data_IF_772060798126
#
_entry.id   IF_772060798126
#
_cell.length_a   1.000
_cell.length_b   1.000
_cell.length_c   1.000
_cell.angle_alpha   90.00
_cell.angle_beta   90.00
_cell.angle_gamma   90.00
#
_symmetry.space_group_name_H-M   'P 1'
#
loop_
_entity.id
_entity.type
_entity.pdbx_description
1 polymer ?
#
# COMPACT_ATOMS: atom_id res chain seq x y z
N UNK A 1 -1.65 -12.82 14.36
CA UNK A 1 -1.86 -11.29 14.93
C UNK A 1 -1.12 -10.89 13.43
N UNK A 2 -2.13 -9.88 12.27
CA UNK A 2 -1.21 -8.58 11.82
C UNK A 2 -0.39 -8.40 12.07
N UNK A 3 0.92 -8.09 12.24
CA UNK A 3 2.11 -7.21 12.32
C UNK A 3 2.45 -5.64 11.85
N UNK A 4 1.08 -5.01 12.84
CA UNK A 4 1.11 -3.89 12.19
C UNK A 4 2.53 -2.86 12.79
N UNK A 5 3.26 -3.05 12.73
CA UNK A 5 4.97 -2.39 12.93
C UNK A 5 5.64 -2.60 11.93
N UNK A 6 5.51 -3.60 10.98
CA UNK A 6 5.86 -4.17 9.87
C UNK A 6 5.06 -2.91 9.28
N UNK A 7 4.31 -3.14 8.46
CA UNK A 7 2.65 -2.54 7.60
C UNK A 7 2.96 -1.08 7.96
N UNK A 8 3.73 -0.14 9.16
CA UNK A 8 3.62 0.64 9.64
C UNK A 8 4.87 1.44 8.68
N UNK A 9 6.02 0.21 9.14
CA UNK A 9 7.49 0.81 8.34
C UNK A 9 7.38 0.74 6.90
N UNK A 10 6.67 -0.43 6.37
CA UNK A 10 6.55 -0.37 4.91
C UNK A 10 5.83 1.00 4.11
N UNK A 11 4.71 1.09 4.87
CA UNK A 11 4.28 2.26 4.58
C UNK A 11 4.78 3.54 4.97
N UNK A 12 5.59 4.22 5.74
CA UNK A 12 6.63 5.13 5.93
C UNK A 12 7.37 5.34 4.26
N UNK A 13 8.22 3.45 4.62
CA UNK A 13 8.98 3.86 3.22
C UNK A 13 8.52 4.29 1.88
N UNK A 14 7.59 3.79 1.32
CA UNK A 14 6.40 4.22 0.87
C UNK A 14 6.45 5.67 0.56
N UNK A 15 5.78 6.40 1.26
CA UNK A 15 5.29 7.80 1.57
C UNK A 15 6.31 8.93 1.28
N UNK A 16 7.10 8.29 2.19
CA UNK A 16 8.31 9.14 2.14
C UNK A 16 8.88 9.64 0.76
N UNK A 17 9.36 8.21 -0.20
CA UNK A 17 10.29 8.46 -1.33
C UNK A 17 9.14 8.36 -2.53
N UNK A 18 7.58 8.58 -2.20
CA UNK A 18 6.54 7.97 -3.26
C UNK A 18 6.73 9.07 -4.43
N UNK A 19 7.47 10.20 -4.41
CA UNK A 19 7.82 10.56 -6.09
C UNK A 19 9.03 10.35 -6.95
N UNK A 20 9.63 9.17 -6.29
CA UNK A 20 10.82 8.17 -6.69
C UNK A 20 10.68 6.58 -6.65
N UNK A 21 9.54 6.33 -6.23
CA UNK A 21 9.13 5.02 -6.19
C UNK A 21 8.38 4.50 -7.48
N UNK A 22 9.10 4.05 -8.75
CA UNK A 22 8.40 3.24 -9.78
C UNK A 22 7.56 2.77 -9.32
N UNK A 23 6.27 1.93 -10.78
CA UNK A 23 5.46 0.79 -10.22
C UNK A 23 6.41 -0.57 -9.58
N UNK A 24 7.10 -0.49 -10.24
CA UNK A 24 7.81 -2.45 -9.79
C UNK A 24 8.52 -2.14 -8.46
N UNK A 25 8.89 -1.00 -8.11
CA UNK A 25 9.49 -0.83 -6.92
C UNK A 25 8.96 -0.96 -5.91
N UNK A 26 7.46 0.06 -6.21
CA UNK A 26 6.61 -0.23 -5.21
C UNK A 26 5.80 -1.87 -5.00
N UNK A 27 5.90 -2.58 -6.01
CA UNK A 27 5.64 -3.69 -6.37
C UNK A 27 6.43 -5.13 -5.57
N UNK A 28 7.56 -4.57 -5.71
CA UNK A 28 8.67 -5.12 -4.71
C UNK A 28 8.45 -5.18 -3.56
N UNK A 29 8.33 -3.63 -3.02
CA UNK A 29 8.35 -3.35 -1.27
C UNK A 29 6.97 -4.42 -0.89
N UNK A 30 6.01 -4.36 -1.67
CA UNK A 30 4.81 -5.23 -1.10
C UNK A 30 4.75 -6.56 -1.25
N UNK A 31 5.14 -7.26 -2.22
CA UNK A 31 5.67 -8.76 -2.15
C UNK A 31 6.57 -8.96 -1.43
N UNK A 32 7.58 -8.36 -0.84
CA UNK A 32 8.21 -8.64 0.21
C UNK A 32 7.51 -8.83 1.72
N UNK A 33 6.98 -7.66 1.75
CA UNK A 33 5.73 -7.39 2.61
C UNK A 33 4.84 -8.67 3.23
N UNK A 34 4.29 -8.85 2.05
CA UNK A 34 3.26 -10.03 1.50
C UNK A 34 3.69 -11.42 2.06
N UNK A 35 4.91 -11.74 1.60
CA UNK A 35 5.81 -13.00 1.84
C UNK A 35 5.98 -13.11 3.15
N UNK A 36 6.14 -12.21 4.08
CA UNK A 36 6.62 -11.93 5.58
C UNK A 36 5.11 -12.02 5.89
N UNK A 37 3.82 -11.24 5.46
CA UNK A 37 2.83 -11.71 7.03
C UNK A 37 1.57 -13.22 6.27
N UNK A 38 2.05 -13.08 5.05
CA UNK A 38 0.66 -13.82 4.60
C UNK A 38 0.87 -14.96 4.89
N UNK A 39 -0.52 -15.79 5.46
CA UNK A 39 -0.54 -17.35 5.55
C UNK A 39 -1.24 -18.06 4.62
N UNK A 40 -0.51 -19.03 4.28
CA UNK A 40 -0.71 -19.80 2.67
C UNK A 40 -1.40 -21.28 3.09
N UNK A 41 -2.14 -21.96 2.35
CA UNK A 41 -2.42 -23.14 2.58
C UNK A 41 -1.56 -24.04 2.51
N UNK A 42 -1.49 -25.37 2.90
CA UNK A 42 -0.01 -25.79 2.58
C UNK A 42 -0.07 -26.75 1.65
N UNK A 43 -1.19 -26.97 0.87
CA UNK A 43 -1.00 -27.41 -0.84
C UNK A 43 -0.23 -26.50 -2.00
N UNK A 44 -0.05 -25.38 -1.62
CA UNK A 44 0.45 -24.30 -2.20
C UNK A 44 1.83 -24.67 -2.11
N UNK A 45 3.25 -24.80 -3.23
CA UNK A 45 4.69 -24.88 -3.29
C UNK A 45 5.33 -23.61 -3.19
N UNK A 46 6.00 -23.20 -2.30
CA UNK A 46 6.53 -21.71 -2.30
C UNK A 46 6.69 -21.17 -3.52
N UNK A 47 6.99 -21.32 -4.34
CA UNK A 47 7.39 -21.03 -5.69
C UNK A 47 5.62 -20.23 -6.18
N UNK A 48 4.49 -21.17 -5.73
CA UNK A 48 3.27 -20.88 -6.56
C UNK A 48 2.55 -19.71 -5.64
N UNK A 49 3.51 -19.64 -4.04
CA UNK A 49 2.75 -18.54 -3.15
C UNK A 49 3.90 -17.42 -3.57
N UNK A 50 4.86 -17.49 -3.84
CA UNK A 50 5.86 -16.04 -4.53
C UNK A 50 4.90 -15.45 -5.96
N UNK A 51 4.17 -16.41 -6.68
CA UNK A 51 3.86 -15.68 -8.11
C UNK A 51 2.35 -15.16 -7.70
N UNK A 52 1.52 -15.49 -6.69
CA UNK A 52 0.25 -15.45 -6.11
C UNK A 52 0.57 -13.88 -5.62
N UNK A 53 2.33 -13.90 -4.57
CA UNK A 53 2.21 -12.81 -3.64
C UNK A 53 2.60 -11.70 -4.92
N UNK A 54 3.49 -12.36 -5.38
CA UNK A 54 4.02 -10.97 -6.94
C UNK A 54 2.61 -10.43 -7.51
N UNK A 55 1.60 -11.16 -8.16
CA UNK A 55 0.45 -10.58 -8.61
C UNK A 55 -0.39 -9.56 -7.83
N UNK A 56 -0.55 -10.32 -6.71
CA UNK A 56 -1.35 -9.36 -5.67
C UNK A 56 -0.67 -8.15 -5.09
N UNK A 57 0.43 -8.06 -5.09
CA UNK A 57 1.30 -6.94 -4.76
C UNK A 57 1.52 -5.76 -6.35
N UNK A 58 1.76 -6.88 -7.38
CA UNK A 58 1.29 -5.82 -8.57
C UNK A 58 -0.68 -5.06 -8.70
N UNK A 59 -1.36 -5.57 -8.22
CA UNK A 59 -2.40 -4.83 -8.38
C UNK A 59 -2.74 -4.42 -7.05
N UNK A 60 -2.21 -4.64 -5.70
CA UNK A 60 -1.99 -3.31 -4.76
C UNK A 60 -0.88 -2.33 -4.95
N UNK A 61 0.01 -2.29 -5.91
CA UNK A 61 0.80 -0.92 -6.19
C UNK A 61 0.19 -0.22 -7.26
N UNK A 62 -0.93 -0.68 -8.14
CA UNK A 62 -1.21 0.03 -9.19
C UNK A 62 -2.73 0.85 -8.31
N UNK A 63 -3.59 0.02 -6.90
CA UNK A 63 -3.85 0.71 -6.84
C UNK A 63 -3.92 1.71 -5.79
N UNK A 64 -2.56 1.66 -5.03
CA UNK A 64 -2.06 2.73 -4.18
C UNK A 64 -1.71 3.90 -5.33
N UNK A 65 -1.03 3.24 -6.18
CA UNK A 65 -0.44 4.96 -6.95
C UNK A 65 -1.65 5.68 -7.40
N UNK A 66 -3.17 5.06 -7.56
CA UNK A 66 -3.72 5.66 -8.43
C UNK A 66 -3.97 6.61 -7.13
N UNK A 67 -4.55 5.78 -5.29
CA UNK A 67 -4.94 6.57 -4.00
C UNK A 67 -4.67 7.83 -4.18
N UNK A 68 -2.66 7.74 -4.06
CA UNK A 68 -1.68 8.57 -3.72
C UNK A 68 -1.62 10.05 -4.35
N UNK A 69 -1.79 9.29 -5.48
CA UNK A 69 -1.78 10.42 -7.12
C UNK A 69 -2.74 11.73 -6.33
N UNK A 70 -4.33 10.81 -6.89
CA UNK A 70 -5.19 11.38 -6.10
C UNK A 70 -5.21 12.34 -4.83
N UNK A 71 -4.59 11.70 -3.46
CA UNK A 71 -4.35 12.64 -2.64
C UNK A 71 -3.38 13.63 -2.96
N UNK A 72 -2.32 13.61 -3.85
CA UNK A 72 -1.37 14.91 -3.75
C UNK A 72 -2.23 15.42 -4.96
N UNK A 73 -2.88 15.49 -5.26
CA UNK A 73 -3.75 15.93 -6.35
C UNK A 73 -4.97 17.02 -5.29
N UNK A 74 -5.45 16.23 -4.38
CA UNK A 74 -6.42 16.89 -3.94
C UNK A 74 -5.68 17.59 -2.48
N UNK A 75 -4.75 17.32 -2.42
CA UNK A 75 -3.77 18.68 -1.09
C UNK A 75 -3.31 19.47 -2.07
N UNK A 76 -2.65 20.03 -3.30
CA UNK A 76 -2.09 20.85 -4.06
C UNK A 76 -3.20 21.70 -4.54
N UNK A 77 -4.13 20.94 -4.48
CA UNK A 77 -5.68 22.21 -4.89
C UNK A 77 -6.24 22.50 -3.22
N UNK A 78 -6.18 22.32 -2.49
CA UNK A 78 -5.60 22.89 -1.51
C UNK A 78 -5.30 24.26 -0.83
N UNK A 79 -5.83 25.57 -0.79
CA UNK A 79 -6.17 26.81 -0.44
C UNK A 79 -5.29 26.67 1.06
N UNK A 80 -3.84 26.94 1.44
CA UNK A 80 -3.64 26.66 2.51
C UNK A 80 -4.23 27.93 3.79
N UNK A 81 -4.89 27.28 4.08
CA UNK A 81 -5.70 27.50 5.41
C UNK A 81 -5.84 27.36 6.40
N UNK A 82 -5.28 27.09 7.71
CA UNK A 82 -5.34 27.09 8.99
C UNK A 82 -6.79 28.39 9.59
N UNK A 83 -7.65 27.24 10.37
CA UNK A 83 -8.65 28.25 10.55
C UNK A 83 -8.18 29.62 11.72
N UNK A 84 -7.00 30.17 11.54
CA UNK A 84 -6.56 31.12 12.09
C UNK A 84 -5.86 31.95 10.98
N UNK A 85 -6.09 31.89 10.09
CA UNK A 85 -5.78 32.33 9.00
C UNK A 85 -4.12 33.27 8.75
N UNK A 86 -3.44 31.53 9.01
CA UNK A 86 -1.89 31.92 8.78
C UNK A 86 -1.49 30.83 7.81
N UNK A 87 -0.84 31.13 6.78
CA UNK A 87 -0.50 30.46 5.57
C UNK A 87 0.74 29.26 6.52
N UNK A 88 0.01 28.04 6.18
CA UNK A 88 0.84 26.90 6.70
C UNK A 88 2.47 26.97 6.18
N UNK A 89 3.30 26.43 6.66
CA UNK A 89 4.79 26.88 5.89
C UNK A 89 5.03 25.58 5.27
N UNK A 90 5.62 25.90 4.36
CA UNK A 90 5.83 24.55 3.28
C UNK A 90 6.81 23.27 4.41
N UNK A 91 7.36 23.16 5.55
CA UNK A 91 7.77 22.31 6.23
C UNK A 91 6.69 21.93 6.39
N UNK A 92 5.85 22.05 7.40
CA UNK A 92 4.93 21.65 7.81
C UNK A 92 3.48 20.95 7.30
N UNK A 93 3.16 21.63 5.67
CA UNK A 93 2.45 21.19 4.73
C UNK A 93 3.29 19.46 4.04
N UNK A 94 4.06 19.89 4.20
CA UNK A 94 5.59 18.47 3.73
C UNK A 94 4.94 17.42 4.73
N UNK A 95 5.13 17.71 6.05
CA UNK A 95 5.28 16.90 6.89
C UNK A 95 3.63 15.84 7.31
N UNK A 96 2.69 17.23 6.95
CA UNK A 96 1.79 16.64 7.05
C UNK A 96 1.12 15.65 6.08
N UNK A 97 1.36 15.87 4.45
CA UNK A 97 1.23 15.26 3.27
C UNK A 97 2.10 13.61 3.57
N UNK A 98 3.40 13.82 4.15
CA UNK A 98 3.87 12.69 4.54
C UNK A 98 3.34 11.63 5.79
N UNK A 99 2.35 12.44 6.52
CA UNK A 99 1.75 11.51 7.90
C UNK A 99 0.68 10.97 6.81
N UNK A 100 -0.20 11.76 6.08
CA UNK A 100 -1.20 11.38 5.31
C UNK A 100 -1.11 10.27 4.27
N UNK A 101 -0.19 10.32 3.47
CA UNK A 101 0.12 8.85 2.82
C UNK A 101 0.67 8.07 3.71
N UNK A 102 1.38 8.44 4.73
CA UNK A 102 1.75 6.91 5.96
C UNK A 102 0.12 6.22 5.64
N UNK A 103 -0.15 7.27 6.26
CA UNK A 103 -1.70 6.21 6.84
C UNK A 103 -2.46 5.86 5.67
N UNK A 104 -2.52 6.54 4.55
CA UNK A 104 -3.62 5.82 3.70
C UNK A 104 -3.34 4.18 3.16
N UNK A 105 -1.59 4.44 2.63
CA UNK A 105 -0.64 3.04 3.12
C UNK A 105 -1.04 2.73 3.79
N UNK A 106 -0.41 2.55 4.85
CA UNK A 106 -0.95 1.46 6.16
C UNK A 106 -2.16 0.96 5.88
N UNK A 107 -3.05 1.92 6.00
CA UNK A 107 -4.58 1.36 5.80
C UNK A 107 -5.18 0.41 4.55
N UNK A 108 -4.37 0.77 3.32
CA UNK A 108 -4.87 -0.22 2.08
C UNK A 108 -4.27 -1.05 2.34
N UNK A 109 -3.35 -1.50 2.41
CA UNK A 109 -2.07 -2.27 2.71
C UNK A 109 -2.75 -3.47 4.06
N UNK A 110 -3.06 -2.95 5.32
CA UNK A 110 -4.03 -3.43 6.42
C UNK A 110 -5.32 -4.33 5.78
N UNK A 111 -5.98 -3.60 4.96
CA UNK A 111 -7.37 -4.06 4.31
C UNK A 111 -6.85 -5.39 2.74
N UNK A 112 -5.64 -4.98 2.21
CA UNK A 112 -5.61 -5.86 1.12
C UNK A 112 -4.83 -7.35 2.17
N UNK A 113 -4.38 -7.01 2.87
CA UNK A 113 -3.81 -8.35 3.82
C UNK A 113 -4.77 -9.12 4.48
N UNK A 114 -5.89 -8.65 5.09
CA UNK A 114 -7.21 -8.91 6.12
C UNK A 114 -7.77 -9.64 5.42
N UNK A 115 -8.66 -8.60 4.27
CA UNK A 115 -9.70 -8.73 3.53
C UNK A 115 -9.86 -9.36 1.92
N UNK A 116 -8.83 -8.68 1.43
CA UNK A 116 -8.37 -8.81 -0.05
C UNK A 116 -8.11 -10.03 -0.53
N UNK A 117 -6.78 -10.80 0.42
CA UNK A 117 -6.17 -11.89 -0.02
C UNK A 117 -7.03 -12.91 0.34
N UNK A 118 -7.76 -13.01 0.58
CA UNK A 118 -8.44 -14.42 1.04
C UNK A 118 -9.10 -14.68 -0.50
N UNK A 119 -9.77 -13.27 -0.52
CA UNK A 119 -10.93 -13.87 -1.81
C UNK A 119 -10.25 -13.75 -3.18
N UNK A 120 -8.92 -13.09 -3.31
CA UNK A 120 -7.94 -13.47 -4.66
C UNK A 120 -7.45 -15.11 -4.34
N UNK A 121 -7.10 -15.39 -3.50
CA UNK A 121 -7.17 -16.91 -3.29
C UNK A 121 -8.32 -17.56 -3.71
N UNK A 122 -9.17 -17.51 -3.12
CA UNK A 122 -10.67 -17.90 -3.45
C UNK A 122 -10.61 -18.29 -4.76
N UNK A 123 -10.74 -16.97 -5.74
CA UNK A 123 -11.19 -17.18 -7.28
C UNK A 123 -10.17 -17.56 -7.77
N UNK A 124 -9.01 -17.12 -7.54
CA UNK A 124 -7.58 -18.31 -8.35
C UNK A 124 -7.90 -20.16 -8.01
N UNK A 125 -8.35 -20.33 -7.16
CA UNK A 125 -8.41 -21.62 -6.78
C UNK A 125 -9.98 -22.11 -7.46
N UNK A 126 -10.97 -21.14 -7.73
CA UNK A 126 -12.01 -21.28 -9.43
C UNK A 126 -11.52 -21.58 -10.42
N UNK A 127 -10.74 -20.23 -10.88
CA UNK A 127 -9.88 -20.42 -12.06
C UNK A 127 -8.99 -21.62 -12.56
N UNK A 128 -8.12 -21.96 -11.49
CA UNK A 128 -7.24 -23.31 -11.70
C UNK A 128 -8.54 -24.58 -12.04
N UNK A 129 -9.41 -25.14 -11.63
CA UNK A 129 -10.26 -25.64 -11.79
C UNK A 129 -11.16 -25.88 -13.13
N UNK A 130 -11.58 -24.98 -13.75
CA UNK A 130 -11.90 -24.65 -14.91
C UNK A 130 -11.20 -24.63 -16.29
#
# INVERSE_FOLDING_TARGET
MLDASRIDATAERIAIDWGHHGHNVLTAMIAELYTELSSFPTHYTPQQRADILTDAADITATELMTMLDNDIYQETDRPPITEYSWIMHTDDRHTALIAALTRHTANHLTWWLTDQLTDYLTDREAEDLD
#
